data_IF_789047934715
#
_entry.id   IF_789047934715
#
_cell.length_a   1.000
_cell.length_b   1.000
_cell.length_c   1.000
_cell.angle_alpha   90.00
_cell.angle_beta   90.00
_cell.angle_gamma   90.00
#
_symmetry.space_group_name_H-M   'P 1'
#
loop_
_entity.id
_entity.type
_entity.pdbx_description
1 polymer ?
#
# COMPACT_ATOMS: atom_id res chain seq x y z
N UNK A 1 33.89 -2.19 -4.00
CA UNK A 1 32.84 -2.30 -3.73
C UNK A 1 31.68 -0.93 -2.88
N UNK A 2 30.58 -0.79 -3.31
CA UNK A 2 30.09 0.28 -2.28
C UNK A 2 29.66 -0.08 -1.02
N UNK A 3 29.32 0.70 -0.34
CA UNK A 3 28.67 1.00 1.10
C UNK A 3 27.75 0.58 0.77
N UNK A 4 26.68 0.19 2.00
CA UNK A 4 25.25 -0.46 1.86
C UNK A 4 24.86 1.34 2.24
N UNK A 5 23.61 1.58 2.18
CA UNK A 5 23.04 3.08 2.32
C UNK A 5 22.73 2.88 3.56
N UNK A 6 22.36 3.79 4.31
CA UNK A 6 22.32 3.93 5.64
C UNK A 6 21.14 4.46 5.88
N UNK A 7 20.30 4.64 6.81
CA UNK A 7 18.60 5.28 6.92
C UNK A 7 19.22 6.61 7.69
N UNK A 8 18.21 7.80 7.12
CA UNK A 8 18.37 8.64 7.52
C UNK A 8 17.71 8.82 9.10
N UNK A 9 18.68 9.73 9.99
CA UNK A 9 17.82 9.51 11.39
C UNK A 9 16.78 9.48 11.92
N UNK A 10 16.26 8.32 12.50
CA UNK A 10 14.97 7.93 13.19
C UNK A 10 13.66 7.66 12.05
N UNK A 11 14.57 7.47 11.05
CA UNK A 11 13.77 6.47 9.28
C UNK A 11 13.40 5.22 10.60
N UNK A 12 11.97 4.67 10.03
CA UNK A 12 11.09 4.12 10.82
C UNK A 12 10.70 3.01 9.52
N UNK A 13 10.21 1.87 9.31
CA UNK A 13 9.81 0.86 8.75
C UNK A 13 8.34 1.22 8.75
N UNK A 14 7.30 1.85 7.56
CA UNK A 14 6.44 1.66 7.51
C UNK A 14 5.42 1.05 7.13
N UNK A 15 4.51 0.46 7.83
CA UNK A 15 3.54 -0.97 7.24
C UNK A 15 2.19 -0.16 6.86
N UNK A 16 1.77 -0.17 5.35
CA UNK A 16 1.26 -0.11 4.37
C UNK A 16 0.40 -1.64 4.09
N UNK A 17 -0.92 -0.81 3.28
CA UNK A 17 -1.67 -2.30 2.62
C UNK A 17 -2.11 -1.53 1.45
N UNK A 18 -1.72 -2.99 0.22
CA UNK A 18 -3.09 -2.52 -0.95
C UNK A 18 -3.69 -3.45 -1.13
N UNK A 19 -4.85 -3.36 -2.06
CA UNK A 19 -5.92 -4.37 -2.17
C UNK A 19 -5.88 -4.28 -3.42
N UNK A 20 -6.16 -5.78 -4.03
CA UNK A 20 -6.47 -6.39 -5.36
C UNK A 20 -7.53 -6.39 -5.27
N UNK A 21 -8.92 -5.80 -5.50
CA UNK A 21 -10.70 -6.01 -5.56
C UNK A 21 -10.59 -6.53 -6.40
N UNK A 22 -11.22 -7.69 -6.84
CA UNK A 22 -11.87 -7.93 -7.87
C UNK A 22 -13.22 -7.91 -7.80
N UNK A 23 -14.12 -7.52 -8.53
CA UNK A 23 -15.81 -8.13 -9.46
C UNK A 23 -15.73 -8.07 -10.57
N UNK A 24 -15.88 -9.78 -10.63
CA UNK A 24 -16.24 -10.94 -11.74
C UNK A 24 -14.93 -10.40 -12.44
N UNK A 25 -14.96 -9.92 -13.44
CA UNK A 25 -13.42 -10.30 -14.08
C UNK A 25 -12.78 -8.49 -14.14
N UNK A 26 -13.03 -7.56 -13.55
CA UNK A 26 -12.66 -6.43 -13.24
C UNK A 26 -11.55 -6.26 -12.03
N UNK A 27 -10.78 -5.08 -12.30
CA UNK A 27 -9.74 -5.29 -10.79
C UNK A 27 -10.41 -3.70 -10.69
N UNK A 28 -10.38 -3.31 -9.51
CA UNK A 28 -10.79 -1.86 -8.95
C UNK A 28 -9.46 -1.11 -9.01
N UNK A 29 -8.90 0.29 -9.52
CA UNK A 29 -8.03 0.60 -9.42
C UNK A 29 -8.50 2.54 -8.76
N UNK A 30 -7.73 3.21 -8.66
CA UNK A 30 -7.52 4.26 -8.16
C UNK A 30 -6.79 5.07 -8.72
N UNK A 31 -7.07 6.32 -8.87
CA UNK A 31 -6.06 7.41 -9.31
C UNK A 31 -5.47 8.37 -8.73
N UNK A 32 -4.35 8.23 -8.77
CA UNK A 32 -3.63 8.75 -7.44
C UNK A 32 -3.99 10.74 -7.55
N UNK A 33 -4.22 11.22 -6.54
CA UNK A 33 -4.83 12.61 -6.25
C UNK A 33 -3.51 13.27 -5.50
N UNK A 34 -2.59 12.53 -5.50
CA UNK A 34 -1.20 13.57 -4.28
C UNK A 34 0.12 12.82 -5.01
N UNK A 35 0.99 13.20 -4.90
CA UNK A 35 2.08 12.80 -5.47
C UNK A 35 3.02 11.84 -3.91
N UNK A 36 3.83 10.75 -4.33
CA UNK A 36 4.34 10.65 -5.51
C UNK A 36 3.01 10.44 -7.15
N UNK A 37 3.61 9.78 -8.23
CA UNK A 37 3.16 10.00 -9.36
C UNK A 37 1.31 10.23 -9.12
N UNK A 38 1.43 11.58 -8.86
CA UNK A 38 0.03 12.06 -9.24
C UNK A 38 -1.11 11.96 -10.59
N UNK A 39 -2.23 11.31 -10.56
CA UNK A 39 -2.41 11.42 -11.28
C UNK A 39 -2.70 9.44 -12.17
N UNK A 40 -1.64 9.26 -11.66
CA UNK A 40 -1.64 7.61 -12.09
C UNK A 40 -2.57 6.67 -11.68
N UNK A 41 -2.86 5.41 -12.28
CA UNK A 41 -3.76 4.67 -11.47
C UNK A 41 -2.90 3.58 -10.53
N UNK A 42 -3.54 3.22 -9.47
CA UNK A 42 -2.69 2.34 -8.51
C UNK A 42 -3.88 1.59 -7.85
N UNK A 43 -3.24 0.66 -6.82
CA UNK A 43 -4.33 -0.41 -6.60
C UNK A 43 -4.72 0.23 -4.89
N UNK A 44 -5.71 0.44 -4.86
CA UNK A 44 -6.46 1.14 -2.98
C UNK A 44 -5.52 0.69 -2.26
N UNK A 45 -5.22 1.75 -1.58
CA UNK A 45 -4.68 0.66 0.30
C UNK A 45 -3.92 2.52 0.26
N UNK A 46 -2.97 2.31 2.13
CA UNK A 46 -2.58 3.24 2.47
C UNK A 46 -1.91 2.61 3.65
N UNK A 47 -1.79 3.41 4.75
CA UNK A 47 -1.04 3.12 5.98
C UNK A 47 -1.63 2.49 6.93
N UNK A 48 -1.34 1.66 7.62
CA UNK A 48 -1.98 0.84 8.81
C UNK A 48 -1.61 2.27 9.96
N UNK A 49 -2.95 1.91 10.60
CA UNK A 49 -2.98 3.20 11.73
C UNK A 49 -2.37 2.31 13.21
N UNK A 50 -1.81 2.85 13.89
CA UNK A 50 -1.43 2.37 15.33
C UNK A 50 -2.42 1.67 15.73
N UNK A 51 -2.17 -0.03 16.53
CA UNK A 51 -3.38 -0.76 16.93
C UNK A 51 -4.23 -0.92 16.33
N UNK A 52 -4.34 -0.79 14.73
CA UNK A 52 -5.05 -1.57 13.86
C UNK A 52 -4.55 -2.46 13.16
N UNK A 53 -5.45 -3.79 12.73
CA UNK A 53 -4.34 -5.18 12.53
C UNK A 53 -4.75 -4.62 10.87
N UNK A 54 -3.84 -5.63 10.36
CA UNK A 54 -3.54 -5.06 8.80
C UNK A 54 -4.39 -5.74 7.71
N UNK A 55 -5.35 -6.32 8.45
CA UNK A 55 -6.62 -6.46 7.72
C UNK A 55 -7.53 -5.34 7.34
N UNK A 56 -7.79 -5.10 8.51
CA UNK A 56 -8.96 -4.15 8.95
C UNK A 56 -8.67 -2.87 8.06
N UNK A 57 -6.47 -2.42 8.41
CA UNK A 57 -6.66 -1.21 7.49
C UNK A 57 -6.89 -1.23 6.22
N UNK A 58 -6.54 -3.19 5.59
CA UNK A 58 -6.91 -2.63 4.41
C UNK A 58 -8.77 -2.84 3.86
N UNK A 59 -9.37 -3.23 4.70
CA UNK A 59 -10.58 -3.24 4.10
C UNK A 59 -11.10 -1.71 4.54
N UNK A 60 -10.69 -0.81 5.58
CA UNK A 60 -11.23 0.46 5.93
C UNK A 60 -10.41 1.76 4.42
N UNK A 61 -9.18 1.05 4.02
CA UNK A 61 -8.47 2.37 2.71
C UNK A 61 -9.76 2.08 1.92
N UNK A 62 -9.68 0.51 1.63
CA UNK A 62 -10.71 0.12 0.03
C UNK A 62 -11.90 1.10 0.47
N UNK A 63 -12.77 1.08 1.44
CA UNK A 63 -13.90 1.71 2.09
C UNK A 63 -13.79 2.98 1.58
N UNK A 64 -12.86 3.80 2.36
CA UNK A 64 -12.50 5.33 2.27
C UNK A 64 -12.32 5.50 0.62
N UNK A 65 -11.49 4.84 0.34
CA UNK A 65 -11.11 5.49 -1.14
C UNK A 65 -12.09 5.20 -1.99
N UNK A 66 -12.81 4.11 -2.36
CA UNK A 66 -13.49 3.62 -2.67
C UNK A 66 -15.18 3.46 -2.60
N UNK A 67 -15.50 3.69 -1.66
CA UNK A 67 -17.17 3.44 -1.15
C UNK A 67 -17.04 1.94 -1.45
N UNK A 68 -16.29 0.95 -1.72
CA UNK A 68 -16.49 -0.57 -1.63
C UNK A 68 -16.20 -0.98 -0.36
N UNK A 69 -17.65 -2.46 -0.18
CA UNK A 69 -17.80 -3.51 1.05
C UNK A 69 -17.20 -4.45 0.21
N UNK A 70 -16.01 -5.27 0.88
CA UNK A 70 -15.61 -6.23 0.09
C UNK A 70 -15.05 -7.77 1.32
N UNK A 71 -14.86 -8.41 0.52
CA UNK A 71 -14.31 -9.77 1.57
C UNK A 71 -13.23 -10.05 1.30
N UNK A 72 -11.89 -10.27 2.10
CA UNK A 72 -10.88 -10.43 1.58
C UNK A 72 -10.65 -11.95 1.52
N UNK A 73 -9.85 -12.13 0.74
CA UNK A 73 -9.58 -13.79 0.19
C UNK A 73 -8.05 -14.42 0.68
N UNK A 74 -7.55 -13.83 0.38
CA UNK A 74 -5.83 -14.31 0.62
C UNK A 74 -5.07 -13.07 0.93
N UNK A 75 -3.98 -13.30 1.33
CA UNK A 75 -2.90 -12.44 1.31
C UNK A 75 -1.91 -12.93 0.18
N UNK A 76 -1.80 -11.85 -0.96
CA UNK A 76 -0.71 -11.96 -2.35
C UNK A 76 0.56 -12.32 -2.17
N UNK A 77 1.17 -11.10 -0.99
CA UNK A 77 2.65 -10.66 -0.87
C UNK A 77 2.97 -10.09 0.21
N UNK A 78 4.20 -10.04 0.42
CA UNK A 78 4.68 -8.46 1.34
C UNK A 78 5.87 -8.38 0.86
N UNK A 79 5.95 -6.74 0.27
CA UNK A 79 7.35 -6.51 -0.77
C UNK A 79 7.36 -5.09 0.20
N UNK A 80 8.54 -5.06 0.37
CA UNK A 80 9.31 -3.59 0.52
C UNK A 80 9.84 -2.61 -0.14
N UNK A 81 9.44 -1.93 0.02
CA UNK A 81 9.38 -0.46 -1.06
C UNK A 81 10.47 0.64 -0.07
N UNK A 82 11.73 0.16 -0.67
CA UNK A 82 12.73 1.20 0.07
C UNK A 82 13.01 2.18 -1.07
N UNK A 83 13.63 3.44 -0.47
CA UNK A 83 13.72 4.42 -1.36
C UNK A 83 14.83 5.41 -0.69
N UNK A 84 15.70 5.40 -1.76
CA UNK A 84 17.07 5.99 -1.35
C UNK A 84 17.47 7.35 -2.19
N UNK A 85 18.21 8.50 -1.67
CA UNK A 85 18.28 9.37 -2.16
C UNK A 85 18.71 9.59 -3.64
N UNK A 86 19.74 10.57 -4.67
CA UNK A 86 20.25 9.98 -5.61
C UNK A 86 21.59 9.80 -5.36
N UNK A 87 22.32 10.17 -4.11
CA UNK A 87 23.79 9.03 -4.49
C UNK A 87 23.57 7.47 -4.25
N UNK A 88 22.62 7.66 -3.45
CA UNK A 88 22.26 6.23 -3.18
C UNK A 88 22.99 5.71 -1.69
N UNK A 89 23.50 6.83 -1.12
CA UNK A 89 24.22 6.05 0.22
C UNK A 89 23.28 6.72 1.84
N UNK A 90 21.96 7.53 1.53
CA UNK A 90 20.92 7.57 2.62
C UNK A 90 19.62 6.53 2.26
N UNK A 91 18.92 6.28 2.85
CA UNK A 91 17.58 5.49 3.05
C UNK A 91 16.63 6.55 3.23
N UNK A 92 15.68 6.86 2.61
CA UNK A 92 14.76 8.26 3.11
C UNK A 92 13.67 7.48 3.10
N UNK A 93 13.31 6.64 2.84
CA UNK A 93 11.85 5.90 2.90
C UNK A 93 11.53 4.64 2.62
N UNK A 94 11.12 3.91 3.73
CA UNK A 94 10.77 3.10 3.66
C UNK A 94 9.43 2.03 3.81
N UNK A 95 8.52 1.41 3.17
CA UNK A 95 7.55 0.94 3.64
C UNK A 95 7.44 -0.38 2.87
N UNK A 96 6.61 -1.16 4.28
CA UNK A 96 6.43 -2.52 4.12
C UNK A 96 5.23 -2.99 3.80
N UNK A 97 4.95 -3.06 2.26
CA UNK A 97 3.68 -3.02 1.81
C UNK A 97 3.25 -4.81 1.81
N UNK A 98 2.00 -4.82 2.26
CA UNK A 98 1.01 -6.03 2.77
C UNK A 98 -0.25 -6.53 1.49
N UNK A 99 0.09 -6.89 0.46
CA UNK A 99 -1.11 -6.54 -0.73
C UNK A 99 -2.20 -7.91 -0.42
N UNK A 100 -3.26 -7.73 -0.25
CA UNK A 100 -4.53 -8.60 -0.35
C UNK A 100 -5.21 -8.59 -1.43
N UNK A 101 -6.02 -10.12 -1.92
CA UNK A 101 -6.37 -10.67 -2.67
C UNK A 101 -8.36 -9.96 -1.76
N UNK A 102 -9.02 -9.50 -2.82
CA UNK A 102 -10.47 -9.19 -2.19
C UNK A 102 -11.17 -9.40 -3.31
N UNK A 103 -12.44 -10.22 -2.80
CA UNK A 103 -13.49 -9.60 -4.19
C UNK A 103 -14.84 -8.24 -3.35
N UNK A 104 -15.42 -7.82 -4.77
CA UNK A 104 -16.69 -6.96 -4.07
C UNK A 104 -17.72 -7.79 -3.39
N UNK A 105 -17.93 -7.01 -2.79
CA UNK A 105 -19.83 -7.72 -1.80
C UNK A 105 -20.89 -6.51 -2.11
N UNK A 106 -20.55 -5.13 -1.68
CA UNK A 106 -21.71 -4.36 -2.37
C UNK A 106 -20.36 -3.05 -2.27
N UNK A 107 -21.58 -1.96 -2.55
CA UNK A 107 -20.88 -0.54 -3.27
C UNK A 107 -20.44 -0.20 -4.65
N UNK A 108 -19.93 1.07 -4.79
CA UNK A 108 -19.38 1.48 -5.79
C UNK A 108 -17.98 1.34 -6.08
#
# INVERSE_FOLDING_TARGET
>A
MRAPAQPVEDLRPVPAVGVVCFRDEQVLLIRRGTPPKQGEWSLPGGRVEPGEPVRSAALRELKEETAVDAELIDLIDVVDAIFENRTGDLITRHYVLIDFLATWRAGE
#
